data_IF_696290947272
#
_entry.id   IF_696290947272
#
_cell.length_a   1.000
_cell.length_b   1.000
_cell.length_c   1.000
_cell.angle_alpha   90.00
_cell.angle_beta   90.00
_cell.angle_gamma   90.00
#
_symmetry.space_group_name_H-M   'P 1'
#
loop_
_entity.id
_entity.type
_entity.pdbx_description
1 polymer ?
#
# COMPACT_ATOMS: atom_id res chain seq x y z
N UNK A 1 -11.46 -21.06 -10.41
CA UNK A 1 -9.44 -21.90 -10.69
C UNK A 1 -9.19 -20.17 -10.65
N UNK A 2 -7.96 -19.62 -10.91
CA UNK A 2 -7.25 -18.77 -10.68
C UNK A 2 -6.50 -19.18 -11.82
N UNK A 3 -6.67 -18.18 -12.96
CA UNK A 3 -6.49 -17.79 -14.49
C UNK A 3 -4.64 -17.73 -14.16
N UNK A 4 -4.04 -18.81 -14.47
CA UNK A 4 -2.51 -19.23 -15.02
C UNK A 4 -2.66 -18.87 -16.40
N UNK A 5 -1.27 -17.99 -16.73
CA UNK A 5 -0.73 -17.62 -17.78
C UNK A 5 -0.55 -18.84 -18.92
N UNK A 6 -0.48 -18.53 -19.81
CA UNK A 6 -0.69 -19.74 -21.00
C UNK A 6 1.35 -19.85 -20.87
N UNK A 7 1.43 -21.39 -20.97
CA UNK A 7 2.87 -22.09 -21.10
C UNK A 7 4.06 -21.22 -21.90
N UNK A 8 4.73 -20.59 -21.16
CA UNK A 8 5.80 -19.92 -22.11
C UNK A 8 5.62 -18.52 -21.59
N UNK A 9 4.93 -18.13 -20.80
CA UNK A 9 4.57 -16.32 -20.57
C UNK A 9 4.85 -16.16 -19.19
N UNK A 10 6.13 -15.93 -19.34
CA UNK A 10 6.55 -15.11 -17.47
C UNK A 10 6.32 -14.18 -16.90
N UNK A 11 5.67 -13.32 -15.72
CA UNK A 11 6.17 -11.87 -15.56
C UNK A 11 7.12 -10.61 -15.95
N UNK A 12 8.48 -11.47 -16.40
CA UNK A 12 9.41 -10.86 -16.25
C UNK A 12 9.44 -10.22 -17.81
N UNK A 13 8.71 -11.06 -18.99
CA UNK A 13 8.57 -10.58 -20.16
C UNK A 13 7.32 -9.30 -20.81
N UNK A 14 6.84 -8.90 -19.63
CA UNK A 14 6.01 -7.99 -19.47
C UNK A 14 6.19 -6.72 -19.70
N UNK A 15 7.26 -5.96 -18.66
CA UNK A 15 7.83 -4.52 -18.90
C UNK A 15 7.84 -4.10 -20.20
N UNK A 16 8.51 -5.10 -21.26
CA UNK A 16 8.70 -4.65 -22.29
C UNK A 16 7.14 -4.43 -23.52
N UNK A 17 6.14 -5.59 -23.05
CA UNK A 17 4.72 -5.31 -23.66
C UNK A 17 3.85 -3.75 -23.78
N UNK A 18 3.78 -3.55 -24.61
CA UNK A 18 2.35 -2.41 -24.82
C UNK A 18 1.23 -2.96 -24.55
N UNK A 19 0.12 -2.51 -23.46
CA UNK A 19 -1.38 -3.03 -23.81
C UNK A 19 -1.87 -3.43 -24.57
N UNK A 20 -1.91 -2.44 -25.91
CA UNK A 20 -2.59 -3.14 -26.96
C UNK A 20 -2.28 -4.71 -27.73
N UNK A 21 -0.78 -4.80 -27.60
CA UNK A 21 -0.08 -5.81 -28.08
C UNK A 21 -0.50 -6.86 -27.16
N UNK A 22 -0.68 -6.88 -25.85
CA UNK A 22 -0.98 -7.95 -24.65
C UNK A 22 -2.11 -8.61 -25.00
N UNK A 23 -3.41 -7.31 -25.27
CA UNK A 23 -4.83 -7.78 -25.81
C UNK A 23 -4.47 -8.43 -26.92
N UNK A 24 -3.88 -7.97 -28.00
CA UNK A 24 -3.37 -8.39 -29.22
C UNK A 24 -3.11 -9.67 -29.38
N UNK A 25 -2.76 -10.26 -28.72
CA UNK A 25 -1.86 -11.66 -28.00
C UNK A 25 -3.39 -12.22 -27.55
N UNK A 26 -4.08 -11.34 -27.20
CA UNK A 26 -5.35 -13.05 -26.22
C UNK A 26 -5.40 -12.92 -25.14
N UNK A 27 -4.55 -12.04 -24.63
CA UNK A 27 -4.20 -11.66 -23.04
C UNK A 27 -5.35 -11.32 -21.97
N UNK A 28 -5.82 -12.17 -21.42
CA UNK A 28 -7.13 -11.22 -20.30
C UNK A 28 -7.02 -10.43 -19.82
N UNK A 29 -8.08 -8.96 -19.94
CA UNK A 29 -7.78 -7.86 -19.00
C UNK A 29 -7.34 -7.88 -17.57
N UNK A 30 -8.69 -9.19 -16.87
CA UNK A 30 -8.14 -9.10 -15.70
C UNK A 30 -6.45 -9.61 -14.69
N UNK A 31 -6.46 -10.52 -16.11
CA UNK A 31 -4.75 -11.01 -15.71
C UNK A 31 -3.77 -9.45 -15.81
N UNK A 32 -4.01 -8.89 -16.96
CA UNK A 32 -3.34 -7.64 -16.67
C UNK A 32 -3.72 -6.53 -16.06
N UNK A 33 -4.83 -6.45 -15.54
CA UNK A 33 -5.22 -5.57 -14.21
C UNK A 33 -4.49 -6.43 -12.62
N UNK A 34 -4.59 -7.71 -12.40
CA UNK A 34 -3.42 -8.07 -11.28
C UNK A 34 -2.15 -7.62 -11.48
N UNK A 35 -1.67 -8.14 -12.55
CA UNK A 35 -0.04 -7.92 -13.03
C UNK A 35 0.35 -6.39 -12.65
N UNK A 36 -0.24 -5.74 -13.76
CA UNK A 36 0.24 -3.99 -14.10
C UNK A 36 -0.64 -3.07 -12.94
N UNK A 37 -1.26 -3.26 -12.10
CA UNK A 37 -2.26 -2.72 -11.11
C UNK A 37 -2.41 -3.31 -9.88
N UNK A 38 -3.02 -4.18 -9.72
CA UNK A 38 -3.33 -4.78 -8.08
C UNK A 38 -2.28 -5.05 -7.58
N UNK A 39 -1.30 -5.77 -8.34
CA UNK A 39 0.43 -6.49 -7.92
C UNK A 39 1.19 -4.69 -7.37
N UNK A 40 1.60 -3.78 -7.95
CA UNK A 40 1.96 -2.89 -7.97
C UNK A 40 1.54 -1.81 -6.97
N UNK A 41 0.26 -1.97 -6.85
CA UNK A 41 -0.73 -0.93 -5.50
C UNK A 41 -0.09 -1.61 -4.37
N UNK A 42 -0.82 -3.11 -4.14
CA UNK A 42 -0.60 -3.84 -3.19
C UNK A 42 1.20 -3.58 -2.80
N UNK A 43 2.07 -3.93 -3.49
CA UNK A 43 3.63 -3.99 -3.54
C UNK A 43 3.89 -2.50 -2.50
N UNK A 44 3.41 -1.41 -3.10
CA UNK A 44 3.63 0.03 -2.46
C UNK A 44 3.06 0.04 -1.14
N UNK A 45 1.98 0.12 -1.21
CA UNK A 45 0.96 0.48 0.19
C UNK A 45 0.76 -0.54 1.16
N UNK A 46 1.00 -1.97 0.78
CA UNK A 46 0.48 -3.12 2.10
C UNK A 46 2.15 -3.13 2.05
N UNK A 47 3.04 -3.19 1.22
CA UNK A 47 4.14 -4.29 1.92
C UNK A 47 5.34 -3.29 2.00
N UNK A 48 5.46 -2.25 1.64
CA UNK A 48 6.52 -1.02 1.63
C UNK A 48 6.12 0.30 2.64
N UNK A 49 4.82 0.08 2.54
CA UNK A 49 4.39 1.71 3.39
C UNK A 49 3.58 1.29 4.71
N UNK A 50 2.75 0.59 4.65
CA UNK A 50 1.97 -0.19 5.78
C UNK A 50 2.65 -0.89 6.50
N UNK A 51 2.96 -2.22 5.95
CA UNK A 51 3.69 -2.90 6.95
C UNK A 51 4.83 -2.49 7.73
N UNK A 52 5.66 -1.85 7.29
CA UNK A 52 7.07 -1.01 7.59
C UNK A 52 6.45 0.03 9.03
N UNK A 53 5.48 0.86 8.39
CA UNK A 53 5.05 1.93 9.77
C UNK A 53 4.48 0.56 10.72
N UNK A 54 3.72 0.18 10.25
CA UNK A 54 2.93 -0.81 11.08
C UNK A 54 3.94 -1.60 12.65
N UNK A 55 4.84 -2.32 11.68
CA UNK A 55 6.23 -2.94 12.81
C UNK A 55 7.09 -1.69 13.52
N UNK A 56 6.85 -0.21 12.82
CA UNK A 56 7.68 0.63 13.06
C UNK A 56 6.72 0.69 14.57
N UNK A 57 5.66 1.24 14.56
CA UNK A 57 5.01 2.26 15.62
C UNK A 57 4.16 1.22 16.81
N UNK A 58 4.02 -0.38 16.25
CA UNK A 58 3.48 -1.29 17.35
C UNK A 58 4.43 -2.01 17.69
N UNK A 59 5.85 -2.07 17.05
CA UNK A 59 7.01 -2.98 17.45
C UNK A 59 6.18 -4.75 17.00
N UNK A 60 7.13 -5.88 17.03
CA UNK A 60 7.34 -6.98 16.64
C UNK A 60 5.63 -7.61 16.91
N UNK A 61 5.49 -8.47 16.04
CA UNK A 61 4.29 -9.16 15.83
C UNK A 61 3.22 -9.54 17.32
N UNK A 62 4.03 -9.67 18.57
CA UNK A 62 3.53 -10.13 19.72
C UNK A 62 3.19 -9.15 20.78
N UNK A 63 2.79 -7.84 20.55
CA UNK A 63 2.19 -6.99 21.37
C UNK A 63 1.02 -6.69 20.44
N UNK A 64 0.58 -7.67 19.67
CA UNK A 64 -0.87 -6.74 18.75
C UNK A 64 -2.07 -8.19 19.35
N UNK A 65 -2.94 -7.08 19.68
CA UNK A 65 -4.24 -8.03 19.62
C UNK A 65 -4.81 -8.70 18.26
N UNK A 66 -5.14 -10.07 18.30
CA UNK A 66 -5.43 -10.78 16.85
C UNK A 66 -5.59 -10.08 15.59
N UNK A 67 -4.88 -9.67 14.80
CA UNK A 67 -5.15 -8.65 13.49
C UNK A 67 -6.59 -8.91 13.49
N UNK A 68 -7.54 -7.59 13.97
CA UNK A 68 -8.79 -7.62 13.59
C UNK A 68 -8.49 -7.10 12.36
N UNK A 69 -8.91 -8.66 11.13
CA UNK A 69 -8.68 -8.20 9.79
C UNK A 69 -9.69 -6.86 8.86
N UNK A 70 -9.43 -5.66 9.48
CA UNK A 70 -10.38 -4.19 8.99
C UNK A 70 -9.23 -3.08 9.66
N UNK A 71 -8.03 -3.67 10.07
CA UNK A 71 -7.04 -2.21 9.91
C UNK A 71 -6.50 -1.73 8.64
N UNK A 72 -5.49 -0.70 8.58
CA UNK A 72 -5.29 -0.41 7.23
C UNK A 72 -4.70 -1.33 6.60
N UNK A 73 -5.02 -2.74 6.29
CA UNK A 73 -4.52 -3.91 5.28
C UNK A 73 -5.12 -3.38 3.77
N UNK A 74 -6.39 -2.79 3.83
CA UNK A 74 -6.70 -2.68 2.79
C UNK A 74 -6.96 -1.57 1.79
N UNK A 75 -6.34 -0.33 1.77
CA UNK A 75 -6.22 0.78 1.45
C UNK A 75 -5.56 0.52 -0.11
N UNK A 76 -5.11 -0.10 -0.37
CA UNK A 76 -4.38 -0.61 -2.02
C UNK A 76 -5.61 -1.40 -2.46
N UNK A 77 -6.57 -2.61 -1.78
CA UNK A 77 -7.36 -3.31 -2.50
C UNK A 77 -8.49 -2.27 -2.73
N UNK A 78 -8.99 -1.47 -1.69
CA UNK A 78 -10.07 -0.24 -2.06
C UNK A 78 -9.90 0.68 -2.87
N UNK A 79 -8.35 1.02 -2.77
CA UNK A 79 -8.10 1.88 -4.44
C UNK A 79 -8.55 1.20 -5.58
N UNK A 80 -7.63 -0.02 -5.44
CA UNK A 80 -7.68 -0.95 -6.60
C UNK A 80 -8.91 -1.14 -7.47
N UNK A 81 -10.09 -1.52 -6.35
CA UNK A 81 -11.57 -1.72 -6.66
C UNK A 81 -12.27 -0.54 -7.15
N UNK A 82 -11.96 0.43 -6.37
CA UNK A 82 -12.77 1.96 -6.99
C UNK A 82 -12.40 2.48 -8.27
N UNK A 83 -10.27 2.46 -8.53
CA UNK A 83 -10.52 2.23 -9.65
C UNK A 83 -11.03 1.64 -11.00
N UNK A 84 -10.87 0.25 -10.98
CA UNK A 84 -11.72 -0.71 -11.79
C UNK A 84 -12.85 0.09 -12.08
N UNK A 85 -13.88 0.27 -11.23
CA UNK A 85 -15.19 0.80 -10.80
C UNK A 85 -15.12 2.08 -11.85
N UNK A 86 -14.55 3.00 -11.32
CA UNK A 86 -14.26 4.82 -11.88
C UNK A 86 -14.00 4.70 -13.44
N UNK A 87 -13.18 3.77 -14.36
CA UNK A 87 -12.10 2.99 -15.38
C UNK A 87 -14.02 3.01 -16.56
N UNK A 88 -14.59 2.15 -15.57
CA UNK A 88 -15.64 1.26 -15.82
C UNK A 88 -15.43 -0.26 -16.13
N UNK A 89 -14.21 -1.07 -15.84
CA UNK A 89 -14.01 -2.26 -15.86
C UNK A 89 -15.47 -3.60 -14.72
N UNK A 90 -15.89 -2.46 -14.27
CA UNK A 90 -16.71 -3.26 -12.96
C UNK A 90 -17.62 -2.28 -12.46
N UNK A 91 -18.82 -3.33 -12.24
CA UNK A 91 -20.09 -2.85 -12.10
C UNK A 91 -20.22 -3.71 -10.71
N UNK A 92 -20.00 -3.04 -9.54
CA UNK A 92 -20.59 -3.52 -8.45
C UNK A 92 -22.17 -3.45 -7.77
N UNK A 93 -22.47 -4.22 -6.92
CA UNK A 93 -23.89 -4.70 -6.39
C UNK A 93 -24.16 -2.85 -5.51
N UNK A 94 -25.22 -2.60 -5.41
CA UNK A 94 -25.63 -1.47 -4.34
C UNK A 94 -24.74 -1.24 -3.53
N UNK A 95 -25.08 -2.47 -3.00
CA UNK A 95 -24.51 -2.82 -1.62
C UNK A 95 -23.43 -2.79 -1.50
N UNK A 96 -22.42 -3.62 -1.85
CA UNK A 96 -21.10 -3.62 -2.28
C UNK A 96 -20.45 -2.10 -2.90
N UNK A 97 -20.97 -1.48 -3.54
CA UNK A 97 -20.84 -0.32 -3.98
C UNK A 97 -20.57 1.07 -2.66
N UNK A 98 -21.77 0.84 -1.76
CA UNK A 98 -21.81 1.45 -0.86
C UNK A 98 -20.86 1.46 0.03
N UNK A 99 -20.50 -0.09 0.77
CA UNK A 99 -19.65 -0.45 1.40
C UNK A 99 -17.66 0.24 0.64
N UNK A 100 -17.42 -0.15 -0.68
CA UNK A 100 -16.26 0.47 -1.51
C UNK A 100 -16.55 1.94 -1.04
N UNK A 101 -17.59 2.95 -1.06
CA UNK A 101 -17.62 3.98 -0.47
C UNK A 101 -16.96 4.44 0.65
N UNK A 102 -17.65 3.98 1.63
CA UNK A 102 -17.18 3.97 3.37
C UNK A 102 -15.56 3.50 3.14
N UNK A 103 -14.91 2.80 2.38
CA UNK A 103 -13.80 2.01 2.96
C UNK A 103 -12.70 3.07 2.20
N UNK A 104 -13.06 3.92 0.98
CA UNK A 104 -12.17 4.71 0.24
C UNK A 104 -12.53 5.91 0.87
N UNK A 105 -13.76 6.36 1.66
CA UNK A 105 -13.78 7.72 2.39
C UNK A 105 -13.27 7.92 3.59
N UNK A 106 -12.83 6.43 4.18
CA UNK A 106 -12.29 6.43 5.67
C UNK A 106 -10.60 6.35 5.07
N UNK A 107 -9.96 5.68 3.93
CA UNK A 107 -9.11 5.62 3.76
C UNK A 107 -8.09 7.23 3.27
N UNK A 108 -9.55 7.95 2.52
CA UNK A 108 -9.10 9.25 2.30
C UNK A 108 -9.00 10.25 3.76
N UNK A 109 -10.00 10.30 4.67
CA UNK A 109 -10.20 10.94 5.72
C UNK A 109 -9.63 10.53 7.06
N UNK A 110 -9.16 9.60 7.36
CA UNK A 110 -8.14 9.05 8.75
C UNK A 110 -6.97 8.57 7.93
N UNK A 111 -5.72 8.72 8.76
CA UNK A 111 -4.94 7.28 8.88
C UNK A 111 -5.19 6.23 9.02
N UNK A 112 -4.73 5.35 10.67
CA UNK A 112 -4.87 4.20 11.28
C UNK A 112 -6.18 4.16 11.77
N UNK A 113 -7.13 2.97 11.32
CA UNK A 113 -8.11 3.04 12.05
C UNK A 113 -8.04 1.66 12.32
N UNK A 114 -9.02 0.99 13.51
CA UNK A 114 -9.20 -0.34 13.40
C UNK A 114 -11.03 -0.24 14.18
N UNK A 115 -11.90 -1.37 13.19
CA UNK A 115 -13.35 -1.00 14.02
C UNK A 115 -13.29 -2.45 15.16
N UNK A 116 -13.53 -2.13 16.53
CA UNK A 116 -13.95 -3.44 17.15
C UNK A 116 -15.43 -3.12 17.02
N UNK A 117 -15.72 -4.28 18.09
CA UNK A 117 -17.38 -4.40 18.08
C UNK A 117 -18.10 -3.34 18.81
N UNK A 118 -17.46 -2.09 19.38
CA UNK A 118 -17.74 -1.22 19.83
C UNK A 118 -17.51 -0.10 20.50
N UNK A 119 -16.37 0.23 19.60
CA UNK A 119 -15.41 1.23 19.62
C UNK A 119 -14.67 1.19 18.52
N UNK A 120 -14.40 2.10 17.51
CA UNK A 120 -13.43 2.48 16.50
C UNK A 120 -12.84 3.16 16.82
N UNK A 121 -11.15 2.63 17.04
CA UNK A 121 -9.79 3.68 16.75
C UNK A 121 -9.82 3.66 15.76
N UNK A 122 -9.21 4.98 15.45
CA UNK A 122 -9.04 6.07 14.57
C UNK A 122 -7.59 7.32 14.84
N UNK A 123 -6.62 7.19 14.00
CA UNK A 123 -5.66 8.20 13.83
C UNK A 123 -5.74 8.98 12.75
N UNK A 124 -5.28 10.23 13.41
CA UNK A 124 -4.98 11.15 12.56
C UNK A 124 -3.86 10.54 10.78
N UNK A 125 -4.16 11.11 10.23
CA UNK A 125 -3.50 10.97 8.89
C UNK A 125 -1.69 11.37 8.96
N UNK A 126 -0.96 10.85 8.18
CA UNK A 126 0.35 11.75 8.42
C UNK A 126 0.33 12.63 7.44
N UNK A 127 1.09 13.46 8.31
CA UNK A 127 1.48 14.72 7.98
C UNK A 127 2.35 15.18 6.53
N UNK A 128 3.34 13.91 6.31
CA UNK A 128 4.16 13.72 5.23
C UNK A 128 4.70 12.35 5.43
N UNK A 129 4.66 12.13 3.88
CA UNK A 129 5.31 10.64 3.55
C UNK A 129 6.27 10.93 2.41
N UNK A 130 7.36 10.32 2.72
CA UNK A 130 8.47 10.16 2.03
C UNK A 130 9.15 9.16 0.91
N UNK A 131 8.93 8.82 0.06
CA UNK A 131 9.06 7.71 -0.67
C UNK A 131 10.14 7.58 -2.12
N UNK A 132 10.65 6.38 -1.99
CA UNK A 132 11.76 6.58 -3.45
C UNK A 132 10.93 5.41 -4.85
N UNK A 133 11.82 5.52 -5.67
CA UNK A 133 11.12 4.12 -6.68
C UNK A 133 12.00 2.94 -6.20
N UNK A 134 11.16 2.00 -6.15
CA UNK A 134 11.54 0.63 -6.11
C UNK A 134 12.83 0.25 -6.98
N UNK A 135 13.54 -0.50 -6.54
CA UNK A 135 14.69 -0.51 -7.24
C UNK A 135 14.24 -1.85 -8.33
N UNK A 136 14.16 -1.84 -9.62
CA UNK A 136 13.55 -3.18 -10.57
C UNK A 136 11.87 -3.45 -10.56
N UNK A 137 11.53 -2.44 -10.02
CA UNK A 137 9.96 -2.19 -9.93
C UNK A 137 9.71 -1.40 -11.77
N UNK A 138 8.27 -3.02 -11.96
CA UNK A 138 8.31 -2.60 -13.59
C UNK A 138 7.20 -1.41 -13.91
N UNK A 139 6.03 -1.13 -12.59
CA UNK A 139 4.98 -0.46 -12.59
C UNK A 139 5.18 0.65 -11.71
N UNK A 140 6.09 1.43 -11.34
CA UNK A 140 6.25 2.34 -10.60
C UNK A 140 5.62 2.19 -9.29
N UNK A 141 6.40 0.90 -8.85
CA UNK A 141 5.83 0.54 -6.94
C UNK A 141 7.31 1.29 -6.29
N UNK A 142 6.41 2.04 -5.33
CA UNK A 142 7.71 2.67 -4.41
C UNK A 142 7.72 2.61 -2.94
N UNK A 143 8.60 2.79 -2.80
CA UNK A 143 8.73 1.94 -0.54
C UNK A 143 9.50 3.13 -0.32
N UNK A 144 9.42 3.37 1.17
CA UNK A 144 9.45 4.28 2.31
C UNK A 144 10.99 4.94 2.01
N UNK A 145 11.38 5.99 2.10
CA UNK A 145 12.66 6.30 1.59
C UNK A 145 12.82 8.03 2.24
N UNK A 146 14.27 8.01 3.24
CA UNK A 146 14.53 9.16 3.32
C UNK A 146 15.63 9.56 4.34
N UNK A 147 16.87 10.08 3.83
CA UNK A 147 18.04 10.12 4.41
C UNK A 147 17.95 10.33 5.61
N UNK A 148 17.47 11.83 5.58
CA UNK A 148 17.88 13.44 6.51
C UNK A 148 16.43 13.26 7.97
N UNK A 149 15.67 12.41 7.90
CA UNK A 149 14.59 12.73 8.49
C UNK A 149 13.50 11.16 8.42
N UNK A 150 12.66 11.66 9.31
CA UNK A 150 11.62 10.32 8.91
C UNK A 150 10.67 10.64 7.82
N UNK A 151 10.89 9.02 7.47
CA UNK A 151 10.28 8.49 6.41
C UNK A 151 8.61 9.34 6.51
N UNK A 152 7.80 8.70 7.67
CA UNK A 152 6.49 9.54 7.81
C UNK A 152 6.41 10.34 9.49
N UNK A 153 5.87 10.60 8.95
CA UNK A 153 5.27 12.04 10.07
C UNK A 153 3.79 12.10 10.17
N UNK A 154 3.53 12.30 11.54
CA UNK A 154 2.36 12.23 12.15
C UNK A 154 2.21 14.08 12.99
N UNK A 155 0.87 14.22 13.15
CA UNK A 155 0.55 15.74 13.36
C UNK A 155 1.14 15.62 15.50
N UNK A 156 1.09 14.25 15.72
CA UNK A 156 1.05 14.27 17.23
C UNK A 156 2.70 14.37 17.33
N UNK A 157 3.59 13.85 16.76
CA UNK A 157 5.13 14.03 16.22
C UNK A 157 5.22 12.60 16.55
N UNK A 158 4.50 11.40 16.40
CA UNK A 158 5.20 10.03 15.70
C UNK A 158 5.69 10.44 14.58
N UNK A 159 6.47 9.34 14.26
CA UNK A 159 7.64 9.51 13.34
C UNK A 159 8.02 8.02 12.83
N UNK A 160 8.13 7.50 11.50
CA UNK A 160 8.85 6.29 11.01
C UNK A 160 9.63 6.78 10.28
N UNK A 161 11.18 6.06 10.81
CA UNK A 161 12.07 6.18 9.56
C UNK A 161 12.51 4.75 8.92
N UNK A 162 12.50 5.19 7.75
CA UNK A 162 13.12 4.33 6.28
C UNK A 162 13.96 4.70 5.51
N UNK A 163 15.14 3.89 5.33
CA UNK A 163 16.16 4.20 4.12
C UNK A 163 16.11 2.84 3.05
N UNK A 164 15.68 3.02 2.07
CA UNK A 164 15.79 2.65 0.99
C UNK A 164 14.38 0.94 1.39
N UNK A 165 13.09 1.34 2.16
CA UNK A 165 12.74 0.24 2.72
C UNK A 165 12.58 -0.20 3.73
N UNK A 166 13.73 -0.31 4.72
CA UNK A 166 14.34 -0.64 5.66
C UNK A 166 13.97 0.22 6.78
N UNK A 167 13.54 -0.28 7.51
CA UNK A 167 13.11 0.27 9.24
C UNK A 167 14.93 0.62 9.69
N UNK A 168 14.72 1.64 10.12
CA UNK A 168 15.69 2.53 10.97
C UNK A 168 15.46 2.78 11.97
N UNK A 169 16.21 2.77 13.50
CA UNK A 169 15.88 3.28 14.78
C UNK A 169 16.38 4.94 14.67
N UNK A 170 16.07 5.69 14.46
CA UNK A 170 16.11 6.92 14.38
C UNK A 170 16.61 7.41 16.24
N UNK A 171 17.96 7.52 17.01
CA UNK A 171 18.53 8.43 18.05
C UNK A 171 19.14 9.32 17.55
N UNK A 172 19.88 9.99 16.42
CA UNK A 172 20.78 10.55 15.98
C UNK A 172 20.87 12.21 15.94
N UNK A 173 19.83 12.94 17.10
CA UNK A 173 20.49 14.33 17.27
C UNK A 173 21.74 13.89 17.46
N UNK A 174 22.79 13.51 16.68
CA UNK A 174 24.28 14.08 17.37
C UNK A 174 24.07 15.11 18.34
N UNK A 175 24.00 15.66 19.31
CA UNK A 175 23.97 16.44 20.52
C UNK A 175 25.86 16.37 20.80
N UNK A 176 26.08 17.76 19.68
CA UNK A 176 26.98 18.53 19.31
C UNK A 176 27.54 18.32 21.21
N UNK A 177 28.44 17.44 21.72
CA UNK A 177 28.97 17.61 23.33
C UNK A 177 29.68 19.21 22.95
N UNK A 178 28.95 20.10 23.65
CA UNK A 178 29.55 21.76 23.68
C UNK A 178 30.48 20.69 24.90
N UNK A 179 31.93 20.90 24.54
CA UNK A 179 32.60 21.19 25.82
C UNK A 179 33.90 22.12 25.00
#
# INVERSE_FOLDING_TARGET
>A
MPWEPPPGKTKREWPVSRLPELLAKGVRHDWILEVMVREPLQETLRDNVYHPARAALLGPEGRCVDAAGYEQYDTWAAAFHDLCRTVGFVEYRDNDARHLDQWVRLARTTGWWWPGQRRCVMAERPTAVHVEPQPGALYGQLRLHRFDGPAVEYADGAEVFARSGILVRDRTKVRAAVS
#
